data_IF_323553596931
#
_entry.id   IF_323553596931
#
_cell.length_a   1.000
_cell.length_b   1.000
_cell.length_c   1.000
_cell.angle_alpha   90.00
_cell.angle_beta   90.00
_cell.angle_gamma   90.00
#
_symmetry.space_group_name_H-M   'P 1'
#
loop_
_entity.id
_entity.type
_entity.pdbx_description
1 polymer ?
#
# COMPACT_ATOMS: atom_id res chain seq x y z
N UNK A 1 -25.79 -1.42 3.42
CA UNK A 1 -25.40 -0.10 3.14
C UNK A 1 -25.00 0.16 4.89
N UNK A 2 -23.61 0.19 5.04
CA UNK A 2 -23.09 0.18 6.52
C UNK A 2 -23.55 1.90 6.92
N UNK A 3 -23.49 2.16 8.08
CA UNK A 3 -23.92 3.40 8.89
C UNK A 3 -23.43 3.74 10.15
N UNK A 4 -22.55 4.08 11.16
CA UNK A 4 -22.77 4.71 12.14
C UNK A 4 -23.31 5.60 13.21
N UNK A 5 -23.60 5.58 14.50
CA UNK A 5 -23.55 6.56 15.06
C UNK A 5 -23.43 7.40 15.83
N UNK A 6 -21.72 7.37 15.76
CA UNK A 6 -20.44 8.08 16.25
C UNK A 6 -19.11 7.50 15.31
N UNK A 7 -17.94 8.63 15.51
CA UNK A 7 -16.64 8.17 14.64
C UNK A 7 -16.33 7.32 15.65
N UNK A 8 -16.44 7.15 16.78
CA UNK A 8 -15.74 6.12 17.89
C UNK A 8 -16.31 4.72 17.57
N UNK A 9 -17.47 4.70 17.31
CA UNK A 9 -18.06 3.52 16.89
C UNK A 9 -17.82 2.78 15.48
N UNK A 10 -17.26 3.98 14.42
CA UNK A 10 -17.13 3.17 13.18
C UNK A 10 -15.17 3.05 13.28
N UNK A 11 -13.93 3.81 14.27
CA UNK A 11 -13.28 3.35 14.85
C UNK A 11 -12.97 2.19 15.44
N UNK A 12 -14.06 1.73 15.79
CA UNK A 12 -14.30 0.57 17.10
C UNK A 12 -14.29 -0.64 15.68
N UNK A 13 -15.68 -0.19 15.01
CA UNK A 13 -15.48 -1.52 13.67
C UNK A 13 -14.56 -1.47 12.98
N UNK A 14 -14.02 -0.57 12.49
CA UNK A 14 -12.61 -0.98 11.58
C UNK A 14 -11.55 -1.89 12.42
N UNK A 15 -11.24 -1.25 13.49
CA UNK A 15 -10.28 -2.03 14.52
C UNK A 15 -10.72 -3.82 14.37
N UNK A 16 -12.01 -3.77 14.96
CA UNK A 16 -12.60 -4.88 15.49
C UNK A 16 -12.90 -5.97 14.64
N UNK A 17 -12.95 -5.52 13.04
CA UNK A 17 -13.22 -6.21 11.62
C UNK A 17 -12.11 -6.55 11.33
N UNK A 18 -10.74 -6.33 11.81
CA UNK A 18 -9.76 -6.44 11.05
C UNK A 18 -9.12 -5.31 10.12
N UNK A 19 -9.70 -4.60 9.34
CA UNK A 19 -9.35 -4.00 8.76
C UNK A 19 -7.98 -3.11 8.59
N UNK A 20 -8.50 -2.50 10.20
CA UNK A 20 -6.58 -2.23 10.76
C UNK A 20 -7.09 -2.61 12.09
N UNK A 21 -5.45 -2.43 12.62
CA UNK A 21 -5.19 -2.93 13.64
C UNK A 21 -4.16 -2.29 14.42
N UNK A 22 -3.72 -1.02 14.08
CA UNK A 22 -3.30 0.18 14.54
C UNK A 22 -4.51 0.96 14.92
N UNK A 23 -4.65 1.02 16.57
CA UNK A 23 -5.89 1.78 17.03
C UNK A 23 -5.42 3.58 16.86
N UNK A 24 -3.98 3.65 16.88
CA UNK A 24 -3.51 5.48 16.78
C UNK A 24 -3.87 5.53 15.20
N UNK A 25 -3.61 4.73 14.23
CA UNK A 25 -3.56 5.34 12.80
C UNK A 25 -5.23 5.31 12.36
N UNK A 26 -6.04 3.98 12.87
CA UNK A 26 -7.46 4.37 12.77
C UNK A 26 -7.85 5.55 13.28
N UNK A 27 -7.88 6.16 14.99
CA UNK A 27 -8.30 7.54 14.73
C UNK A 27 -7.82 8.26 13.74
N UNK A 28 -6.75 8.55 13.79
CA UNK A 28 -6.49 9.57 12.30
C UNK A 28 -7.00 9.19 11.09
N UNK A 29 -6.91 8.10 10.15
CA UNK A 29 -7.73 7.95 8.80
C UNK A 29 -8.86 7.85 8.84
N UNK A 30 -9.76 6.52 9.75
CA UNK A 30 -10.67 6.41 10.25
C UNK A 30 -12.22 7.37 9.68
N UNK A 31 -11.72 8.62 10.38
CA UNK A 31 -12.92 9.98 10.23
C UNK A 31 -12.62 10.36 8.89
N UNK A 32 -11.51 10.46 8.21
CA UNK A 32 -11.87 11.26 7.27
C UNK A 32 -12.69 10.02 5.99
N UNK A 33 -12.36 9.12 6.14
CA UNK A 33 -13.79 7.96 5.21
C UNK A 33 -14.81 8.17 5.28
N UNK A 34 -15.52 9.38 6.10
CA UNK A 34 -17.30 9.34 6.59
C UNK A 34 -17.47 10.12 6.37
N UNK A 35 -18.57 10.79 6.31
CA UNK A 35 -19.43 12.06 6.09
C UNK A 35 -20.96 11.65 7.33
N UNK A 36 -21.19 12.86 7.28
CA UNK A 36 -22.19 12.87 8.63
C UNK A 36 -23.82 13.25 7.16
N UNK A 37 -24.55 12.13 7.59
CA UNK A 37 -26.04 12.37 6.56
C UNK A 37 -26.56 12.65 7.78
N UNK A 38 -27.39 14.28 7.70
CA UNK A 38 -28.32 15.05 8.04
C UNK A 38 -29.50 14.70 8.22
N UNK A 39 -29.97 13.62 6.98
CA UNK A 39 -31.03 13.35 7.25
C UNK A 39 -31.73 11.98 7.98
N UNK A 40 -30.48 11.06 8.16
CA UNK A 40 -30.14 9.67 8.86
C UNK A 40 -29.62 10.27 10.29
N UNK A 41 -29.13 10.88 10.37
CA UNK A 41 -28.25 11.44 11.50
C UNK A 41 -27.01 10.39 11.92
N UNK A 42 -26.72 10.07 11.43
CA UNK A 42 -25.59 8.91 11.20
C UNK A 42 -24.53 9.38 10.60
N UNK A 43 -23.40 8.64 10.84
CA UNK A 43 -22.20 8.80 9.74
C UNK A 43 -21.98 7.29 9.26
N UNK A 44 -22.02 7.75 7.52
CA UNK A 44 -21.87 7.16 6.52
C UNK A 44 -20.57 7.06 5.89
N UNK A 45 -20.03 5.79 5.14
CA UNK A 45 -18.67 5.90 4.33
C UNK A 45 -18.91 7.43 3.42
N UNK A 46 -17.62 8.54 2.76
CA UNK A 46 -17.67 8.91 2.15
C UNK A 46 -18.11 9.09 1.18
N UNK A 47 -17.50 8.00 0.43
CA UNK A 47 -17.37 6.79 -1.32
C UNK A 47 -18.18 5.40 -1.04
N UNK A 48 -19.16 5.73 -1.71
CA UNK A 48 -19.68 4.70 -1.81
C UNK A 48 -18.52 3.33 -3.23
N UNK A 49 -17.80 3.08 -2.56
CA UNK A 49 -17.14 2.44 -3.36
C UNK A 49 -17.72 0.76 -4.26
N UNK A 50 -18.83 0.52 -4.30
CA UNK A 50 -19.81 -0.84 -4.47
C UNK A 50 -19.88 0.09 -6.04
N UNK A 51 -20.42 1.66 -6.37
CA UNK A 51 -21.02 2.16 -7.65
C UNK A 51 -19.50 2.08 -8.39
N UNK A 52 -18.23 1.74 -8.00
CA UNK A 52 -17.20 1.38 -8.83
C UNK A 52 -16.99 0.13 -9.43
N UNK A 53 -17.81 -0.49 -9.03
CA UNK A 53 -17.52 -2.46 -9.35
C UNK A 53 -17.21 -2.15 -11.01
N UNK A 54 -18.12 -1.77 -11.84
CA UNK A 54 -17.96 -1.48 -13.25
C UNK A 54 -16.44 -1.45 -13.71
N UNK A 55 -15.41 -0.55 -13.30
CA UNK A 55 -13.82 -0.38 -13.28
C UNK A 55 -12.92 -1.82 -12.32
N UNK A 56 -13.36 -2.17 -11.29
CA UNK A 56 -12.64 -2.97 -10.39
C UNK A 56 -11.99 -4.10 -11.84
N UNK A 57 -12.67 -4.43 -12.83
CA UNK A 57 -12.11 -5.46 -13.94
C UNK A 57 -10.94 -4.49 -14.37
N UNK A 58 -11.00 -3.44 -14.75
CA UNK A 58 -10.39 -2.90 -15.67
C UNK A 58 -9.00 -2.28 -14.60
N UNK A 59 -9.18 -2.31 -13.40
CA UNK A 59 -7.97 -1.97 -12.79
C UNK A 59 -6.75 -3.39 -12.20
N UNK A 60 -7.38 -4.72 -11.84
CA UNK A 60 -6.81 -5.63 -11.92
C UNK A 60 -6.35 -6.53 -13.06
N UNK A 61 -7.07 -6.41 -14.19
CA UNK A 61 -6.98 -7.18 -15.74
C UNK A 61 -4.97 -6.91 -15.92
N UNK A 62 -4.79 -8.09 -15.87
CA UNK A 62 -3.39 -7.70 -16.58
C UNK A 62 -2.03 -6.63 -15.41
N UNK A 63 -2.79 -6.89 -14.34
CA UNK A 63 -2.04 -5.97 -13.56
C UNK A 63 -0.22 -6.48 -13.02
N UNK A 64 -0.79 -7.87 -12.68
CA UNK A 64 0.82 -8.76 -12.91
C UNK A 64 1.87 -8.70 -13.91
N UNK A 65 1.09 -8.66 -15.02
CA UNK A 65 1.86 -8.76 -16.68
C UNK A 65 2.84 -7.18 -16.88
N UNK A 66 1.42 -6.07 -16.19
CA UNK A 66 2.04 -4.42 -16.59
C UNK A 66 3.37 -4.88 -14.86
N UNK A 67 2.82 -4.47 -14.18
CA UNK A 67 4.49 -5.18 -12.94
C UNK A 67 5.43 -5.56 -13.56
N UNK A 68 4.90 -6.72 -13.49
CA UNK A 68 6.40 -7.52 -14.14
C UNK A 68 7.15 -6.91 -15.22
N UNK A 69 6.67 -6.15 -16.30
CA UNK A 69 6.86 -5.42 -17.66
C UNK A 69 8.04 -4.11 -17.38
N UNK A 70 7.65 -3.69 -15.90
CA UNK A 70 8.24 -2.17 -15.82
C UNK A 70 9.64 -2.59 -15.67
N UNK A 71 10.39 -2.03 -16.34
CA UNK A 71 12.20 -2.44 -16.19
C UNK A 71 12.55 -0.98 -14.96
N UNK A 72 12.29 -1.30 -13.80
CA UNK A 72 13.05 -1.00 -12.50
C UNK A 72 12.99 -1.95 -11.45
N UNK A 73 14.09 -1.60 -10.25
CA UNK A 73 14.00 -2.03 -9.36
C UNK A 73 12.49 -2.05 -8.68
N UNK A 74 11.70 -3.48 -8.03
CA UNK A 74 10.36 -3.19 -7.54
C UNK A 74 10.09 -3.87 -6.44
N UNK A 75 9.38 -3.78 -5.83
CA UNK A 75 9.07 -4.12 -3.81
C UNK A 75 7.50 -4.52 -3.90
N UNK A 76 7.41 -5.70 -4.00
CA UNK A 76 5.65 -6.14 -3.31
C UNK A 76 5.87 -6.35 -1.81
N UNK A 77 4.94 -5.90 -1.17
CA UNK A 77 4.68 -6.05 0.67
C UNK A 77 3.32 -6.76 0.58
N UNK A 78 3.04 -8.29 1.05
CA UNK A 78 2.44 -9.07 1.39
C UNK A 78 1.65 -8.90 2.84
N UNK A 79 0.58 -8.37 3.37
CA UNK A 79 0.25 -8.85 4.70
C UNK A 79 -0.28 -10.16 5.30
N UNK A 80 -0.20 -11.00 4.18
CA UNK A 80 -0.41 -12.59 4.79
C UNK A 80 0.48 -13.69 3.42
N UNK A 81 0.17 -14.85 3.47
CA UNK A 81 0.50 -15.77 3.16
C UNK A 81 -0.67 -15.76 1.92
N UNK A 82 -1.12 -15.10 1.36
CA UNK A 82 -1.93 -15.12 0.09
C UNK A 82 -1.04 -15.73 -1.17
N UNK A 83 -2.23 -16.13 -1.95
CA UNK A 83 -1.56 -17.09 -2.97
C UNK A 83 -0.98 -15.92 -4.02
N UNK A 84 -0.11 -15.50 -4.30
CA UNK A 84 0.71 -14.71 -5.63
C UNK A 84 -0.12 -15.77 -6.89
N UNK A 85 -0.60 -15.37 -8.05
CA UNK A 85 -1.03 -15.73 -8.63
C UNK A 85 -0.15 -16.10 -9.60
N UNK A 86 0.43 -17.28 -10.52
CA UNK A 86 0.79 -17.42 -11.37
C UNK A 86 2.21 -17.04 -12.37
N UNK A 87 1.39 -15.77 -12.29
CA UNK A 87 2.55 -14.31 -13.07
C UNK A 87 3.35 -14.34 -12.21
N UNK A 88 2.84 -13.53 -11.33
CA UNK A 88 3.63 -13.30 -10.07
C UNK A 88 4.79 -14.09 -9.45
N UNK A 89 4.13 -15.29 -9.52
CA UNK A 89 4.38 -16.83 -8.80
C UNK A 89 5.51 -17.63 -9.80
N UNK A 90 5.66 -16.74 -11.08
CA UNK A 90 6.91 -17.57 -11.62
C UNK A 90 7.99 -16.44 -11.82
N UNK A 91 7.57 -14.71 -11.73
CA UNK A 91 8.28 -13.33 -11.63
C UNK A 91 8.93 -13.59 -10.23
N UNK A 92 8.53 -13.80 -9.68
CA UNK A 92 9.45 -14.24 -7.61
C UNK A 92 10.32 -15.44 -8.49
N UNK A 93 9.91 -16.88 -8.82
CA UNK A 93 11.17 -17.09 -8.95
C UNK A 93 12.42 -17.16 -9.87
N UNK A 94 12.33 -16.06 -10.67
CA UNK A 94 12.92 -14.94 -11.68
C UNK A 94 13.88 -14.56 -11.04
N UNK A 95 13.23 -14.08 -9.64
CA UNK A 95 14.47 -12.64 -8.97
C UNK A 95 13.54 -11.40 -9.30
N UNK A 96 12.53 -11.32 -10.57
CA UNK A 96 12.16 -10.15 -11.09
C UNK A 96 11.83 -9.01 -9.62
N UNK A 97 11.41 -9.14 -9.07
CA UNK A 97 11.01 -8.58 -7.65
C UNK A 97 11.57 -8.71 -6.68
N UNK A 98 11.82 -8.08 -5.42
CA UNK A 98 11.81 -7.66 -4.43
C UNK A 98 10.44 -8.23 -3.61
N UNK A 99 10.24 -9.58 -2.63
CA UNK A 99 8.89 -9.44 -1.75
C UNK A 99 9.25 -10.39 -0.87
N UNK A 100 7.94 -9.36 0.56
CA UNK A 100 8.31 -9.70 1.63
C UNK A 100 6.72 -9.52 2.37
N UNK A 101 6.69 -10.93 3.30
CA UNK A 101 5.68 -11.12 3.72
C UNK A 101 5.69 -10.59 5.08
N UNK A 102 4.91 -9.22 5.13
CA UNK A 102 5.06 -8.58 6.48
C UNK A 102 3.67 -9.10 7.66
N UNK A 103 3.86 -9.98 8.61
CA UNK A 103 2.79 -10.62 9.25
C UNK A 103 1.88 -9.68 10.38
N UNK A 104 1.04 -10.45 10.57
CA UNK A 104 0.36 -9.81 11.82
C UNK A 104 -0.36 -8.03 11.81
N UNK A 105 -0.53 -8.27 10.32
CA UNK A 105 -0.90 -6.50 9.90
C UNK A 105 -2.84 -7.65 9.19
N UNK A 106 -3.73 -6.41 9.46
CA UNK A 106 -4.40 -6.28 8.53
C UNK A 106 -4.33 -6.05 6.76
N UNK A 107 -5.19 -5.25 6.15
CA UNK A 107 -4.99 -5.15 4.64
C UNK A 107 -4.03 -4.30 4.71
N UNK A 108 -3.76 -2.66 5.36
CA UNK A 108 -3.28 -1.78 5.10
C UNK A 108 -2.13 -1.85 6.35
N UNK A 109 -0.46 -2.65 5.33
CA UNK A 109 0.85 -2.61 6.31
C UNK A 109 0.96 -1.54 6.86
N UNK A 110 0.92 -0.15 6.17
CA UNK A 110 1.47 1.04 6.01
C UNK A 110 0.73 1.47 7.33
N UNK A 111 -0.32 1.18 7.58
CA UNK A 111 -1.06 1.99 8.83
C UNK A 111 -0.59 0.66 9.98
N UNK A 112 -0.91 -0.28 9.69
CA UNK A 112 -0.84 -1.56 10.93
C UNK A 112 0.94 -1.42 11.67
N UNK A 113 1.83 -1.43 10.88
CA UNK A 113 3.40 -1.67 11.07
C UNK A 113 4.10 -0.40 10.44
N UNK A 114 3.84 0.91 10.95
CA UNK A 114 3.89 1.88 9.94
C UNK A 114 5.88 2.14 9.95
N UNK A 115 6.64 1.72 11.17
CA UNK A 115 7.58 1.18 11.43
C UNK A 115 8.39 0.49 10.75
N UNK A 116 8.08 -0.72 11.00
CA UNK A 116 8.27 -1.75 9.70
C UNK A 116 8.35 -1.51 8.41
N UNK A 117 6.84 -0.89 7.81
CA UNK A 117 6.96 -0.47 5.83
C UNK A 117 7.85 0.50 6.27
N UNK A 118 8.45 1.29 6.62
CA UNK A 118 9.23 2.32 6.46
C UNK A 118 10.58 1.72 6.31
N UNK A 119 10.91 0.86 7.21
CA UNK A 119 12.30 0.30 7.15
C UNK A 119 12.40 -1.10 5.95
N UNK A 120 11.23 -1.59 5.69
CA UNK A 120 11.31 -2.30 4.70
C UNK A 120 11.92 -1.17 2.89
N UNK A 121 11.02 -0.09 3.38
CA UNK A 121 11.42 1.03 1.88
C UNK A 121 12.64 1.34 1.87
N UNK A 122 13.11 1.77 3.54
CA UNK A 122 14.08 2.47 3.40
C UNK A 122 15.45 1.41 2.95
N UNK A 123 15.52 -0.03 3.29
CA UNK A 123 16.37 -0.91 3.27
C UNK A 123 16.26 -1.43 1.34
N UNK A 124 14.73 -1.20 0.87
CA UNK A 124 15.10 -1.61 -0.47
C UNK A 124 15.29 -0.19 -1.14
N UNK A 125 15.52 1.02 -1.25
CA UNK A 125 15.88 2.30 -1.54
C UNK A 125 17.33 2.03 -1.27
N UNK A 126 17.81 2.05 -0.54
CA UNK A 126 19.58 1.80 0.47
C UNK A 126 20.27 0.64 -0.55
N UNK A 127 19.26 -0.62 -0.69
CA UNK A 127 20.07 -1.71 -1.59
C UNK A 127 19.97 -1.32 -2.65
N UNK A 128 19.08 -1.04 -3.52
CA UNK A 128 19.22 -0.26 -4.52
C UNK A 128 19.65 0.95 -5.09
N UNK A 129 20.39 1.68 -3.94
CA UNK A 129 21.02 2.87 -4.19
C UNK A 129 19.96 4.24 -5.15
N UNK A 130 18.67 3.70 -4.63
CA UNK A 130 17.84 4.91 -4.97
C UNK A 130 17.92 6.37 -4.20
N UNK A 131 18.76 7.55 -4.85
CA UNK A 131 19.01 8.61 -4.31
C UNK A 131 18.33 9.69 -5.07
N UNK A 132 18.59 11.10 -4.79
CA UNK A 132 18.31 12.65 -5.32
C UNK A 132 18.77 12.42 -7.08
N UNK A 133 19.81 11.38 -7.40
CA UNK A 133 19.84 11.51 -8.76
C UNK A 133 19.74 10.06 -9.56
N UNK A 134 18.84 9.38 -8.98
CA UNK A 134 18.27 8.19 -9.21
C UNK A 134 18.54 7.06 -8.94
N UNK A 135 18.88 5.49 -9.53
CA UNK A 135 19.40 4.59 -9.14
C UNK A 135 21.12 4.39 -9.30
N UNK A 136 21.90 4.55 -8.33
CA UNK A 136 23.79 4.37 -8.62
C UNK A 136 23.58 3.15 -9.05
N UNK A 137 24.30 3.22 -10.57
CA UNK A 137 25.02 1.57 -10.71
C UNK A 137 26.54 1.61 -10.73
N UNK A 138 27.18 0.85 -9.62
CA UNK A 138 28.30 0.95 -9.62
C UNK A 138 29.14 0.45 -11.40
N UNK A 139 30.04 1.37 -10.95
CA UNK A 139 30.77 1.17 -12.56
C UNK A 139 30.21 2.46 -13.97
N UNK A 140 29.26 3.19 -13.38
CA UNK A 140 28.94 3.96 -14.63
C UNK A 140 29.26 5.35 -13.94
N UNK A 141 29.63 5.97 -14.45
CA UNK A 141 30.25 7.33 -14.59
C UNK A 141 29.24 8.10 -13.95
N UNK A 142 29.61 9.11 -13.00
CA UNK A 142 28.36 10.14 -12.86
C UNK A 142 28.79 11.19 -13.77
N UNK A 143 28.09 12.12 -14.52
CA UNK A 143 28.28 13.24 -14.94
C UNK A 143 29.00 14.42 -13.89
N UNK A 144 29.56 14.64 -13.94
CA UNK A 144 30.46 15.64 -12.82
C UNK A 144 29.33 16.96 -12.78
N UNK A 145 29.04 17.00 -11.53
CA UNK A 145 28.37 18.35 -10.97
C UNK A 145 28.64 19.47 -10.65
N UNK A 146 29.36 20.09 -12.03
CA UNK A 146 29.79 21.46 -11.80
C UNK A 146 29.16 22.03 -10.78
N UNK A 147 30.58 22.04 -9.64
CA UNK A 147 29.91 23.32 -8.63
C UNK A 147 30.49 24.49 -8.81
N UNK A 148 29.49 25.13 -9.43
CA UNK A 148 28.74 26.92 -9.17
C UNK A 148 29.05 27.05 -7.59
N UNK A 149 30.73 28.39 -8.02
CA UNK A 149 31.53 28.60 -7.16
C UNK A 149 30.61 30.02 -7.17
#
# INVERSE_FOLDING_TARGET
>A
MQHFPSIEKAIEYSVRGGSLRNIDSARVSIPTTLKYDDSKHCYVYRTRLEETEQYWKGWYDGLSEKFLSSPVPKLLLLAGTDRLDRTLTIGQMQGKFQMIVVKHTGHAIQEDVPEEFANLVLNFISRNRIGPHGVEIPGMWKPSQQTKT
#
